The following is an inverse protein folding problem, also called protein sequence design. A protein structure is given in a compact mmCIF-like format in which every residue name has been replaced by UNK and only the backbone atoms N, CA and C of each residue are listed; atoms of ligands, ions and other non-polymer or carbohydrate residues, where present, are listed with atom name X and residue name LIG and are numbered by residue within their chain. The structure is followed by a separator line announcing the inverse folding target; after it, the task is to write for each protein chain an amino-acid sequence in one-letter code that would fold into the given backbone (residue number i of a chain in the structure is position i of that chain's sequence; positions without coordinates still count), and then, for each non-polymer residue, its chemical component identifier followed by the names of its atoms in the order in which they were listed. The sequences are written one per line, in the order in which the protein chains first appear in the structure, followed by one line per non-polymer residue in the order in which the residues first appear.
data_IF_895542255507
#
_entry.id   IF_895542255507
#
_cell.length_a   1.000
_cell.length_b   1.000
_cell.length_c   1.000
_cell.angle_alpha   90.00
_cell.angle_beta   90.00
_cell.angle_gamma   90.00
#
_symmetry.space_group_name_H-M   'P 1'
#
loop_
_entity.id
_entity.type
_entity.pdbx_description
1 polymer ?
#
# COMPACT_ATOMS: atom_id res chain seq x y z
N UNK A 1 -3.90 6.23 -2.90
CA UNK A 1 -2.96 5.67 -4.16
C UNK A 1 -2.87 6.63 -5.15
N UNK A 2 -1.85 6.75 -5.72
CA UNK A 2 -1.40 7.18 -6.77
C UNK A 2 -0.55 6.81 -8.21
N UNK A 3 -1.48 5.61 -8.80
CA UNK A 3 -1.16 4.51 -9.42
C UNK A 3 -0.28 5.66 -10.78
N UNK A 4 0.52 5.15 -11.45
CA UNK A 4 1.44 5.37 -12.65
C UNK A 4 0.53 4.92 -13.83
N UNK A 5 0.09 3.40 -13.19
CA UNK A 5 -0.46 2.98 -14.80
C UNK A 5 -1.54 2.14 -13.84
N UNK A 6 -2.92 2.11 -15.11
CA UNK A 6 -4.24 1.74 -14.30
C UNK A 6 -4.47 0.69 -15.42
N UNK A 7 -4.38 -0.72 -15.69
CA UNK A 7 -5.04 -1.67 -16.31
C UNK A 7 -7.18 -1.93 -16.10
N UNK A 8 -7.62 -2.48 -17.27
CA UNK A 8 -8.54 -2.43 -17.36
C UNK A 8 -9.18 -3.23 -18.75
N UNK A 9 -10.16 -3.16 -18.56
CA UNK A 9 -11.53 -3.74 -19.85
C UNK A 9 -11.92 -2.71 -20.59
N UNK A 10 -12.15 -2.92 -21.77
CA UNK A 10 -12.60 -1.69 -22.85
C UNK A 10 -13.78 -1.29 -21.92
N UNK A 11 -14.86 -1.77 -22.02
CA UNK A 11 -16.06 -1.28 -20.63
C UNK A 11 -15.77 -0.31 -19.52
N UNK A 12 -14.98 -0.79 -18.54
CA UNK A 12 -14.58 -0.08 -17.41
C UNK A 12 -13.85 1.06 -17.78
N UNK A 13 -12.49 1.21 -18.92
CA UNK A 13 -11.83 2.31 -18.79
C UNK A 13 -12.75 3.05 -19.63
N UNK A 14 -13.69 2.82 -20.14
CA UNK A 14 -15.02 4.04 -21.10
C UNK A 14 -15.98 4.70 -20.23
N UNK A 15 -16.15 4.17 -19.13
CA UNK A 15 -16.84 4.80 -17.99
C UNK A 15 -16.51 6.60 -18.06
N UNK A 16 -17.63 7.18 -18.13
CA UNK A 16 -17.78 8.35 -18.25
C UNK A 16 -16.97 9.24 -17.35
N UNK A 17 -16.36 10.22 -17.33
CA UNK A 17 -15.35 10.49 -16.31
C UNK A 17 -14.06 9.83 -15.68
N UNK A 18 -14.03 8.47 -16.00
CA UNK A 18 -12.83 7.88 -15.61
C UNK A 18 -11.31 8.22 -16.12
N UNK A 19 -12.07 8.00 -17.34
CA UNK A 19 -10.68 8.73 -18.17
C UNK A 19 -10.02 9.86 -18.45
N UNK A 20 -10.77 11.16 -17.85
CA UNK A 20 -10.50 12.24 -17.95
C UNK A 20 -9.76 12.18 -16.28
N UNK A 21 -10.33 11.84 -15.60
CA UNK A 21 -9.80 11.65 -13.96
C UNK A 21 -8.19 10.74 -13.90
N UNK A 22 -7.97 10.14 -14.58
CA UNK A 22 -6.86 8.93 -14.48
C UNK A 22 -5.86 9.96 -15.37
N UNK A 23 -5.75 10.43 -16.05
CA UNK A 23 -4.83 11.24 -17.06
C UNK A 23 -4.93 12.95 -16.46
N UNK A 24 -5.92 13.20 -16.07
CA UNK A 24 -5.61 14.61 -15.59
C UNK A 24 -5.43 14.78 -14.35
N UNK A 25 -5.45 14.39 -13.52
CA UNK A 25 -5.75 14.32 -11.73
C UNK A 25 -4.73 13.19 -11.55
N UNK A 26 -4.37 11.88 -12.15
CA UNK A 26 -3.17 11.12 -11.50
C UNK A 26 -2.14 10.63 -12.46
N UNK A 27 -2.59 11.51 -13.77
CA UNK A 27 -1.35 11.41 -14.97
C UNK A 27 -0.81 9.94 -14.97
N UNK A 28 -1.98 9.24 -14.89
CA UNK A 28 -1.99 7.91 -14.84
C UNK A 28 -2.02 6.88 -16.49
N UNK A 29 -0.71 6.29 -16.77
CA UNK A 29 -0.95 5.68 -17.97
C UNK A 29 -2.00 4.60 -18.38
N UNK A 30 -3.07 4.61 -19.17
CA UNK A 30 -4.07 3.70 -18.92
C UNK A 30 -4.00 2.70 -20.25
N UNK A 31 -3.58 1.15 -19.87
CA UNK A 31 -3.17 0.12 -20.40
C UNK A 31 -4.65 0.02 -20.88
N UNK A 32 -5.24 -0.69 -21.80
CA UNK A 32 -6.39 -1.53 -22.14
C UNK A 32 -5.98 -3.21 -22.01
N UNK A 33 -6.89 -3.93 -21.63
CA UNK A 33 -6.44 -5.32 -21.35
C UNK A 33 -8.05 -6.09 -22.14
N UNK A 34 -8.05 -7.88 -22.85
CA UNK A 34 -9.03 -8.22 -22.70
C UNK A 34 -9.83 -8.17 -21.76
N UNK A 35 -10.89 -8.31 -22.45
CA UNK A 35 -12.20 -8.34 -20.74
C UNK A 35 -12.05 -9.76 -20.38
N UNK A 36 -11.72 -10.63 -21.03
CA UNK A 36 -11.30 -12.00 -20.27
C UNK A 36 -10.62 -12.53 -19.33
N UNK A 37 -9.53 -11.41 -19.01
CA UNK A 37 -8.45 -11.38 -18.07
C UNK A 37 -9.30 -11.04 -17.13
N UNK A 38 -10.25 -10.17 -16.74
CA UNK A 38 -11.34 -10.13 -15.68
C UNK A 38 -12.31 -11.05 -15.36
N UNK A 39 -12.31 -12.05 -16.43
CA UNK A 39 -13.40 -13.12 -16.05
C UNK A 39 -13.89 -13.78 -13.76
N UNK A 40 -14.22 -13.86 -13.92
CA UNK A 40 -14.53 -14.21 -12.29
C UNK A 40 -13.94 -15.72 -12.18
N UNK A 41 -14.60 -16.52 -12.99
CA UNK A 41 -13.62 -18.00 -12.61
C UNK A 41 -12.39 -18.06 -13.01
N UNK A 42 -11.63 -17.38 -14.74
CA UNK A 42 -10.46 -17.16 -14.55
C UNK A 42 -9.53 -16.95 -13.50
N UNK A 43 -10.00 -15.35 -13.29
CA UNK A 43 -9.54 -14.78 -12.33
C UNK A 43 -9.29 -15.38 -10.53
N UNK A 44 -10.37 -16.37 -10.42
CA UNK A 44 -10.00 -17.37 -9.43
C UNK A 44 -9.23 -18.22 -9.11
N UNK A 45 -9.17 -19.26 -10.58
CA UNK A 45 -7.94 -20.37 -10.52
C UNK A 45 -6.91 -19.63 -10.53
N UNK A 46 -6.36 -18.26 -11.16
CA UNK A 46 -5.43 -17.65 -11.11
C UNK A 46 -4.50 -17.24 -10.02
N UNK A 47 -5.44 -17.01 -9.14
CA UNK A 47 -5.18 -16.44 -7.90
C UNK A 47 -4.64 -17.81 -6.97
N UNK A 48 -6.16 -18.74 -6.88
CA UNK A 48 -5.49 -20.54 -6.39
C UNK A 48 -3.81 -20.74 -6.41
N UNK A 49 -3.94 -20.72 -7.59
CA UNK A 49 -2.45 -20.99 -8.32
C UNK A 49 -1.80 -20.81 -7.80
N UNK A 50 -1.40 -19.13 -8.02
CA UNK A 50 -0.38 -18.05 -7.76
C UNK A 50 -0.10 -18.12 -6.26
N UNK A 51 -0.99 -17.95 -5.28
CA UNK A 51 -0.82 -17.93 -3.99
C UNK A 51 -1.39 -18.74 -2.93
N UNK A 52 -1.56 -20.29 -3.96
CA UNK A 52 -2.06 -21.44 -3.43
C UNK A 52 -2.94 -21.41 -2.23
N UNK A 53 -3.67 -20.50 -1.96
CA UNK A 53 -4.81 -20.34 -1.80
C UNK A 53 -6.24 -21.08 -2.10
N UNK A 54 -6.48 -22.33 -1.33
CA UNK A 54 -7.42 -23.07 -1.16
C UNK A 54 -8.49 -22.26 -0.84
N UNK A 55 -8.76 -21.59 -0.02
CA UNK A 55 -10.21 -21.19 0.76
C UNK A 55 -10.41 -19.45 0.36
N UNK A 56 -10.87 -19.00 -0.02
CA UNK A 56 -11.31 -17.62 -0.58
C UNK A 56 -11.75 -17.14 0.77
N UNK A 57 -12.56 -17.54 2.11
CA UNK A 57 -13.15 -17.27 3.12
C UNK A 57 -12.30 -16.95 4.16
N UNK A 58 -11.14 -17.72 3.84
CA UNK A 58 -10.03 -18.04 4.78
C UNK A 58 -9.32 -16.54 4.46
N UNK A 59 -9.14 -16.58 3.18
CA UNK A 59 -8.02 -15.43 3.06
C UNK A 59 -8.80 -13.80 2.64
N UNK A 60 -10.19 -13.99 3.16
CA UNK A 60 -11.08 -12.87 2.95
C UNK A 60 -11.64 -12.31 1.85
N UNK A 61 -11.46 -13.07 0.68
CA UNK A 61 -11.84 -12.87 -0.69
C UNK A 61 -13.15 -12.71 -1.42
N UNK A 62 -14.28 -13.67 0.06
CA UNK A 62 -15.42 -14.39 -0.67
C UNK A 62 -16.13 -13.39 -0.96
N UNK A 63 -16.48 -12.16 -0.36
CA UNK A 63 -17.48 -10.74 -0.69
C UNK A 63 -16.92 -9.91 -0.98
N UNK A 64 -15.78 -10.47 -2.25
CA UNK A 64 -15.13 -9.13 -2.53
C UNK A 64 -14.48 -9.86 -4.69
N UNK A 65 -15.44 -10.05 -5.28
CA UNK A 65 -15.56 -10.39 -6.58
C UNK A 65 -14.89 -9.23 -7.29
N UNK A 66 -15.26 -8.17 -7.33
CA UNK A 66 -14.49 -7.03 -8.21
C UNK A 66 -12.62 -7.03 -7.96
N UNK A 67 -12.42 -7.27 -6.20
CA UNK A 67 -11.17 -7.36 -6.20
C UNK A 67 -10.19 -8.61 -6.66
N UNK A 68 -11.37 -9.88 -6.66
CA UNK A 68 -10.87 -11.02 -7.40
C UNK A 68 -10.78 -10.85 -9.09
N UNK A 69 -11.10 -9.95 -9.24
CA UNK A 69 -11.41 -10.15 -11.08
C UNK A 69 -9.94 -9.27 -11.13
N UNK A 70 -9.91 -8.20 -10.38
CA UNK A 70 -8.77 -6.97 -10.78
C UNK A 70 -7.39 -7.87 -10.47
N UNK A 71 -7.42 -8.35 -9.28
CA UNK A 71 -6.33 -9.40 -9.33
C UNK A 71 -5.38 -10.54 -10.06
N UNK A 72 -6.90 -11.23 -10.69
CA UNK A 72 -6.65 -11.96 -11.28
C UNK A 72 -6.05 -11.31 -12.71
N UNK A 73 -6.81 -10.01 -13.47
CA UNK A 73 -6.23 -9.67 -14.49
C UNK A 73 -4.63 -8.98 -14.36
N UNK A 74 -4.01 -8.27 -13.22
CA UNK A 74 -3.09 -8.01 -12.40
C UNK A 74 -1.77 -9.21 -13.02
N UNK A 75 -2.68 -10.18 -12.34
CA UNK A 75 -1.49 -11.02 -12.45
C UNK A 75 -1.12 -11.72 -13.96
N UNK A 76 -2.16 -11.83 -14.60
CA UNK A 76 -2.03 -12.14 -15.90
C UNK A 76 -1.10 -10.78 -16.62
N UNK A 77 -1.57 -9.68 -16.26
CA UNK A 77 -0.49 -8.72 -16.95
C UNK A 77 0.99 -8.54 -16.68
N UNK A 78 1.32 -8.92 -15.34
CA UNK A 78 2.70 -8.95 -14.71
C UNK A 78 2.84 -10.41 -15.24
N UNK A 79 2.40 -11.17 -15.86
CA UNK A 79 3.44 -12.29 -16.35
C UNK A 79 3.48 -12.29 -17.81
N UNK A 80 2.21 -11.49 -18.42
CA UNK A 80 3.23 -10.93 -19.88
C UNK A 80 3.85 -10.04 -20.10
N UNK A 81 4.14 -9.31 -18.79
CA UNK A 81 5.31 -7.81 -19.00
C UNK A 81 6.73 -8.28 -18.37
N UNK A 82 6.37 -8.90 -17.58
CA UNK A 82 7.72 -9.48 -16.50
C UNK A 82 8.23 -10.73 -16.89
N UNK A 83 9.21 -10.61 -17.43
CA UNK A 83 10.66 -12.07 -18.32
C UNK A 83 10.58 -12.67 -16.88
N UNK A 84 10.49 -12.08 -15.62
CA UNK A 84 11.25 -12.75 -13.97
C UNK A 84 9.86 -13.21 -14.05
N UNK A 85 10.19 -14.34 -12.64
CA UNK A 85 9.33 -15.54 -12.03
C UNK A 85 8.12 -14.81 -11.29
N UNK A 86 7.07 -14.40 -11.29
CA UNK A 86 6.44 -13.74 -10.15
C UNK A 86 6.72 -14.24 -8.83
N UNK A 87 7.45 -15.24 -8.34
CA UNK A 87 7.44 -16.50 -7.24
C UNK A 87 7.77 -15.14 -5.85
N UNK A 88 8.29 -14.08 -6.24
CA UNK A 88 8.28 -12.85 -5.00
C UNK A 88 7.29 -12.63 -4.56
N UNK A 89 5.87 -12.08 -5.43
CA UNK A 89 4.48 -11.75 -4.79
C UNK A 89 3.97 -13.30 -4.27
N UNK A 90 3.83 -13.44 -3.07
CA UNK A 90 3.98 -14.72 -2.57
C UNK A 90 2.99 -14.89 -1.07
N UNK A 91 3.13 -13.08 -1.31
CA UNK A 91 1.94 -12.83 -0.12
C UNK A 91 0.54 -12.07 -0.43
N UNK A 92 -0.28 -12.63 -0.03
CA UNK A 92 -1.57 -11.79 -0.50
C UNK A 92 -2.20 -11.10 1.02
N UNK A 93 -2.34 -9.60 0.80
CA UNK A 93 -3.08 -8.91 2.57
C UNK A 93 -4.45 -8.42 1.71
N UNK A 94 -5.57 -8.75 2.13
CA UNK A 94 -6.61 -8.08 1.99
C UNK A 94 -6.87 -7.10 3.36
N UNK A 95 -7.67 -6.16 2.58
CA UNK A 95 -7.60 -4.73 3.68
C UNK A 95 -9.40 -4.46 3.33
N UNK A 96 -9.80 -4.74 4.35
CA UNK A 96 -11.45 -4.40 4.74
C UNK A 96 -11.34 -2.77 4.98
N UNK A 97 -12.61 -2.41 4.55
CA UNK A 97 -13.19 -1.07 4.86
C UNK A 97 -13.56 -0.89 6.28
N UNK A 98 -13.35 -0.01 7.00
CA UNK A 98 -13.39 0.30 8.27
C UNK A 98 -12.28 0.10 9.28
N UNK A 99 -11.40 -0.86 8.88
CA UNK A 99 -10.26 -0.58 9.46
C UNK A 99 -9.48 1.02 10.51
N UNK A 100 -9.63 1.61 9.33
CA UNK A 100 -8.90 2.72 9.09
C UNK A 100 -9.88 3.85 9.42
N UNK A 101 -10.02 5.09 9.47
CA UNK A 101 -10.47 6.55 9.27
C UNK A 101 -10.18 6.85 7.62
N UNK A 102 -11.18 6.98 7.13
CA UNK A 102 -11.22 7.38 5.67
C UNK A 102 -10.76 8.70 5.98
N UNK A 103 -9.92 8.84 4.97
CA UNK A 103 -8.99 10.64 5.03
C UNK A 103 -9.40 10.82 3.16
N UNK A 104 -10.07 11.41 2.72
CA UNK A 104 -10.70 12.09 1.27
C UNK A 104 -8.92 12.96 0.79
N UNK A 105 -8.56 12.88 -0.50
CA UNK A 105 -7.92 13.78 -0.78
C UNK A 105 -7.59 15.52 -0.58
N UNK A 106 -9.01 15.88 -0.18
CA UNK A 106 -8.99 17.51 0.30
C UNK A 106 -8.99 17.59 1.42
N UNK A 107 -9.42 16.25 2.03
CA UNK A 107 -9.20 16.49 3.65
C UNK A 107 -7.70 16.17 4.02
N UNK A 108 -6.64 15.57 3.55
CA UNK A 108 -5.26 15.32 3.75
C UNK A 108 -4.46 16.45 2.72
N UNK A 109 -5.00 17.18 2.27
CA UNK A 109 -4.26 18.48 1.87
C UNK A 109 -4.50 19.21 2.79
N UNK A 110 -5.94 19.70 2.90
CA UNK A 110 -6.61 20.71 3.98
C UNK A 110 -5.34 20.66 5.63
N UNK A 111 -5.43 19.39 5.83
CA UNK A 111 -5.01 19.35 6.87
C UNK A 111 -3.48 19.49 6.60
N UNK A 112 -2.47 19.70 6.02
CA UNK A 112 -1.62 19.15 5.56
C UNK A 112 -0.47 18.09 6.29
N UNK A 113 -0.99 17.19 6.13
CA UNK A 113 -0.71 15.78 6.82
C UNK A 113 0.81 15.59 6.59
N UNK A 114 0.97 15.74 5.10
CA UNK A 114 1.95 15.08 4.82
C UNK A 114 2.99 16.15 3.59
N UNK A 115 2.43 16.73 3.08
CA UNK A 115 2.53 18.16 2.43
C UNK A 115 2.04 19.20 2.26
N UNK A 116 2.32 20.52 2.35
CA UNK A 116 1.85 21.82 2.51
C UNK A 116 1.18 22.15 1.35
N UNK A 117 -0.02 22.76 1.07
CA UNK A 117 -0.74 22.79 0.30
C UNK A 117 0.01 24.17 -0.65
N UNK A 118 0.80 24.86 -0.10
CA UNK A 118 1.63 25.61 -1.55
C UNK A 118 3.04 25.23 -1.74
N UNK A 119 3.63 24.60 -1.31
CA UNK A 119 5.38 24.45 -1.81
C UNK A 119 5.07 22.73 -1.60
N UNK A 120 4.26 22.26 -1.22
CA UNK A 120 4.28 20.75 -1.41
C UNK A 120 5.43 19.91 -0.48
N UNK A 121 6.10 20.90 0.04
CA UNK A 121 7.29 20.36 1.10
C UNK A 121 6.83 19.82 2.31
N UNK A 122 7.41 18.64 2.71
CA UNK A 122 7.24 17.83 4.63
C UNK A 122 7.60 19.33 5.26
N UNK A 123 8.33 19.56 5.24
CA UNK A 123 8.27 20.95 6.16
C UNK A 123 7.37 21.71 6.52
N UNK A 124 6.60 22.10 8.15
CA UNK A 124 5.37 22.82 8.00
C UNK A 124 4.50 21.56 8.39
N UNK A 125 4.56 20.30 8.19
CA UNK A 125 3.20 19.66 8.23
C UNK A 125 3.19 18.93 9.44
N UNK A 126 2.15 18.01 9.75
CA UNK A 126 2.22 17.08 10.49
C UNK A 126 2.74 15.88 10.71
N UNK A 127 3.64 15.74 9.78
CA UNK A 127 4.33 14.13 9.34
C UNK A 127 5.76 15.34 9.58
N UNK A 128 5.69 16.12 9.37
CA UNK A 128 7.67 16.83 9.86
C UNK A 128 7.85 16.84 11.13
N UNK A 129 6.79 16.82 11.92
CA UNK A 129 6.56 17.15 13.82
C UNK A 129 6.57 15.77 13.79
N UNK A 130 6.17 15.26 13.51
CA UNK A 130 6.13 13.47 14.02
C UNK A 130 7.22 12.63 13.83
N UNK A 131 8.24 12.72 12.25
CA UNK A 131 8.68 11.74 11.96
C UNK A 131 10.17 12.18 12.72
N UNK A 132 10.57 11.90 13.71
CA UNK A 132 11.60 11.81 14.55
C UNK A 132 12.46 10.20 14.52
N UNK A 133 11.61 9.58 13.41
CA UNK A 133 12.61 7.76 12.85
C UNK A 133 13.78 8.20 13.02
N UNK A 134 14.43 6.59 13.12
CA UNK A 134 15.75 6.13 13.07
C UNK A 134 16.25 5.78 11.48
N UNK A 135 15.17 5.16 11.06
CA UNK A 135 15.55 4.10 10.04
C UNK A 135 13.97 4.80 8.83
N UNK A 136 14.87 4.51 7.51
CA UNK A 136 13.54 4.87 6.46
C UNK A 136 12.73 4.22 6.55
N UNK A 137 12.27 3.07 7.07
CA UNK A 137 11.36 2.06 7.46
C UNK A 137 10.25 2.48 7.98
N UNK A 138 10.64 3.18 9.32
CA UNK A 138 10.18 3.85 10.26
C UNK A 138 9.15 5.02 9.55
N UNK A 139 10.21 6.29 8.83
CA UNK A 139 9.74 7.00 8.33
C UNK A 139 8.74 6.99 7.20
N UNK A 140 8.64 5.68 6.20
CA UNK A 140 8.00 5.69 5.53
C UNK A 140 6.24 4.56 6.96
N UNK A 141 6.60 3.94 7.72
CA UNK A 141 5.33 3.29 8.30
C UNK A 141 4.90 4.72 9.00
N UNK A 142 5.38 5.55 9.67
CA UNK A 142 4.68 6.37 10.38
C UNK A 142 3.96 7.59 9.25
N UNK A 143 4.77 7.84 8.23
CA UNK A 143 3.69 8.43 6.95
C UNK A 143 2.51 8.01 6.99
N UNK A 144 2.59 6.45 7.05
CA UNK A 144 1.70 5.51 6.33
C UNK A 144 0.65 5.55 7.40
N UNK A 145 0.91 5.68 8.78
CA UNK A 145 0.09 5.79 9.82
C UNK A 145 -0.97 7.38 9.92
N UNK A 146 -0.11 8.29 9.54
CA UNK A 146 -0.88 9.74 9.26
C UNK A 146 -1.60 9.40 8.50
N UNK A 147 -1.59 8.89 7.15
CA UNK A 147 -2.54 8.97 5.99
C UNK A 147 -3.63 8.03 6.05
N UNK A 148 -3.40 6.90 6.89
CA UNK A 148 -4.48 5.72 7.20
C UNK A 148 -4.59 5.58 8.90
N UNK A 149 -5.24 6.60 9.66
CA UNK A 149 -5.27 6.81 11.02
C UNK A 149 -6.33 5.42 11.64
N UNK A 150 -5.98 4.57 12.52
CA UNK A 150 -6.79 3.67 13.48
C UNK A 150 -8.11 3.92 13.66
N UNK A 151 -8.47 3.25 12.89
CA UNK A 151 -10.87 3.62 13.61
C UNK A 151 -10.77 2.66 15.12
N UNK A 152 -10.59 1.80 14.96
CA UNK A 152 -10.80 0.61 16.02
C UNK A 152 -10.15 1.25 17.84
N UNK A 153 -10.60 1.98 18.96
CA UNK A 153 -10.66 2.24 20.13
C UNK A 153 -8.89 1.57 20.68
N UNK A 154 -9.30 -0.18 20.43
CA UNK A 154 -8.63 -1.25 21.08
C UNK A 154 -6.78 -1.01 20.80
N UNK A 155 -7.46 -0.85 19.02
CA UNK A 155 -5.84 -0.80 18.48
C UNK A 155 -5.15 0.25 18.58
N UNK A 156 -5.90 1.50 18.46
CA UNK A 156 -4.92 3.13 18.99
C UNK A 156 -4.73 2.34 20.80
N UNK A 157 -5.61 2.17 21.97
CA UNK A 157 -5.33 2.02 22.98
C UNK A 157 -3.87 1.31 22.75
N UNK A 158 -3.80 0.18 22.52
CA UNK A 158 -2.78 -0.62 22.22
C UNK A 158 -1.34 0.21 21.62
N UNK A 159 -1.52 0.93 20.93
CA UNK A 159 -0.72 1.86 20.25
C UNK A 159 0.18 2.45 21.35
N UNK A 160 -0.90 3.67 21.70
CA UNK A 160 -0.24 4.03 22.82
C UNK A 160 -0.03 3.98 24.12
N UNK A 161 0.05 2.45 25.08
CA UNK A 161 0.08 1.72 25.45
C UNK A 161 2.16 1.54 25.38
N UNK A 162 2.35 1.26 23.95
CA UNK A 162 3.52 0.93 23.90
C UNK A 162 4.31 2.17 23.73
N UNK A 163 4.04 3.62 23.78
CA UNK A 163 4.13 4.57 23.47
C UNK A 163 5.11 5.08 24.93
N UNK A 164 3.56 4.76 25.64
CA UNK A 164 3.68 5.28 27.23
C UNK A 164 4.73 4.47 27.64
N UNK A 165 5.00 3.19 27.28
CA UNK A 165 5.93 2.22 28.20
C UNK A 165 7.60 2.98 27.96
N UNK A 166 7.71 3.24 26.14
CA UNK A 166 8.74 3.92 25.80
C UNK A 166 9.52 4.99 26.63
N UNK A 167 7.82 6.28 27.08
CA UNK A 167 8.27 7.23 27.39
C UNK A 167 8.41 7.10 28.98
N UNK A 168 8.30 5.86 29.81
CA UNK A 168 8.44 5.96 30.77
C UNK A 168 9.57 5.22 31.23
N UNK A 169 10.16 4.91 30.56
CA UNK A 169 11.53 3.65 30.46
C UNK A 169 12.64 4.68 29.31
N UNK A 170 13.23 5.62 30.05
CA UNK A 170 14.42 6.56 29.18
C UNK A 170 15.49 5.54 28.88
N UNK A 171 16.18 4.56 29.35
CA UNK A 171 16.96 3.89 29.20
C UNK A 171 16.43 2.75 28.08
N UNK A 172 15.66 2.38 28.35
CA UNK A 172 15.43 1.13 26.92
C UNK A 172 15.06 1.75 25.58
N UNK A 173 14.23 3.16 25.73
CA UNK A 173 14.09 3.90 24.61
C UNK A 173 15.92 4.43 23.89
N UNK A 174 16.43 4.61 24.52
CA UNK A 174 17.73 5.21 24.04
C UNK A 174 18.67 4.23 23.81
N UNK A 175 18.43 3.07 24.17
CA UNK A 175 19.23 1.41 23.85
C UNK A 175 18.10 1.49 22.22
N UNK A 176 16.84 1.52 22.32
CA UNK A 176 16.38 0.97 21.09
C UNK A 176 17.00 1.80 19.80
N UNK A 177 16.66 3.39 20.26
CA UNK A 177 16.97 4.13 19.54
C UNK A 177 18.67 4.32 18.67
N UNK A 178 19.38 3.58 19.53
CA UNK A 178 20.84 3.51 19.04
C UNK A 178 20.69 2.55 18.65
N UNK A 179 20.46 1.67 18.14
CA UNK A 179 20.00 -0.25 18.11
C UNK A 179 19.33 0.49 16.80
N UNK A 180 18.67 0.71 16.32
CA UNK A 180 17.70 1.32 15.59
C UNK A 180 18.99 2.52 14.27
N UNK A 181 19.61 3.06 14.79
CA UNK A 181 21.02 3.88 13.73
C UNK A 181 21.66 3.10 12.61
N UNK A 182 21.66 1.46 13.38
CA UNK A 182 22.21 0.75 12.44
C UNK A 182 21.51 -0.14 11.82
N UNK A 183 20.40 -0.01 12.08
CA UNK A 183 19.84 -0.80 10.90
C UNK A 183 19.68 0.13 9.31
N UNK A 184 19.73 -0.71 8.06
CA UNK A 184 19.75 -0.26 6.89
C UNK A 184 18.28 -0.57 6.58
N UNK A 185 17.81 0.12 5.45
CA UNK A 185 16.36 -0.15 4.69
C UNK A 185 16.27 -1.54 4.06
N UNK A 186 16.15 -2.62 5.06
CA UNK A 186 15.79 -4.22 4.58
C UNK A 186 14.89 -4.23 3.44
N UNK A 187 14.04 -3.22 3.75
CA UNK A 187 12.84 -3.64 2.22
C UNK A 187 13.36 -3.57 1.30
N UNK A 188 14.31 -2.19 0.66
CA UNK A 188 14.91 -2.12 -0.65
C UNK A 188 16.15 -2.65 -0.87
N UNK A 189 16.59 -3.43 0.57
CA UNK A 189 17.77 -4.32 0.21
C UNK A 189 17.39 -5.85 -0.56
N UNK A 190 16.27 -6.22 0.37
CA UNK A 190 15.72 -7.13 -0.45
C UNK A 190 14.80 -7.11 -2.02
N UNK A 191 14.66 -5.85 -2.20
CA UNK A 191 13.82 -5.69 -3.55
C UNK A 191 15.06 -5.72 -4.34
N UNK A 192 15.96 -5.04 -3.97
CA UNK A 192 17.16 -5.24 -4.89
C UNK A 192 17.91 -6.51 -4.82
N UNK A 193 18.09 -7.62 -4.17
CA UNK A 193 18.71 -8.80 -4.27
C UNK A 193 17.61 -9.62 -4.72
N UNK A 194 16.06 -9.64 -5.12
CA UNK A 194 15.19 -9.78 -5.58
C UNK A 194 15.26 -9.58 -6.76
N UNK A 195 15.47 -8.29 -7.10
CA UNK A 195 15.64 -8.11 -8.90
C UNK A 195 17.09 -8.77 -9.30
N UNK A 196 18.03 -8.86 -8.37
CA UNK A 196 19.37 -9.20 -9.48
C UNK A 196 20.08 -8.29 -9.64
N UNK A 197 19.57 -6.67 -8.43
CA UNK A 197 20.76 -5.72 -8.88
C UNK A 197 21.23 -5.33 -7.61
N UNK A 198 21.42 -5.93 -6.65
CA UNK A 198 22.27 -5.66 -5.32
C UNK A 198 23.83 -6.22 -5.71
N UNK A 199 24.57 -5.43 -5.23
CA UNK A 199 26.27 -5.11 -5.52
C UNK A 199 25.72 -5.44 -3.73
#
# INVERSE_FOLDING_TARGET
FAPREVLGGGGAISADGLQSFLKERLEALIEPMPEECFEAQRSAERIQEHFKVQDFDAAGLTDLPCTVQCLGGLLDYLEQTQKASLSSLNQLQVYHQGQYMELDLIARRNLELCETMRTKEKKGTLLWVLDHTRTAMGSRLIRQWIEKPLYNPLHIARRQQAVGALCDDVIARTALTDALKRVFDMERLIGRVAYGTAN
#
